data_IF_924979318004
#
_entry.id   IF_924979318004
#
_cell.length_a   1.000
_cell.length_b   1.000
_cell.length_c   1.000
_cell.angle_alpha   90.00
_cell.angle_beta   90.00
_cell.angle_gamma   90.00
#
_symmetry.space_group_name_H-M   'P 1'
#
loop_
_entity.id
_entity.type
_entity.pdbx_description
1 polymer ?
#
# COMPACT_ATOMS: atom_id res chain seq x y z
N UNK A 1 -13.50 -28.71 -1.81
CA UNK A 1 -14.23 -27.53 -1.24
C UNK A 1 -13.80 -26.42 -2.71
N UNK A 2 -14.71 -26.20 -2.98
CA UNK A 2 -14.19 -25.33 -4.08
C UNK A 2 -14.39 -23.83 -3.18
N UNK A 3 -13.12 -23.10 -2.77
CA UNK A 3 -12.74 -21.89 -2.25
C UNK A 3 -13.33 -20.74 -3.69
N UNK A 4 -14.11 -19.83 -2.86
CA UNK A 4 -14.96 -18.96 -4.18
C UNK A 4 -13.27 -18.46 -3.71
N UNK A 5 -12.95 -17.90 -5.01
CA UNK A 5 -11.95 -16.67 -5.17
C UNK A 5 -13.00 -15.41 -5.11
N UNK A 6 -12.55 -14.85 -3.60
CA UNK A 6 -13.33 -13.46 -3.87
C UNK A 6 -12.88 -12.62 -4.70
N UNK A 7 -12.80 -12.19 -5.92
CA UNK A 7 -12.23 -11.24 -6.87
C UNK A 7 -13.07 -9.96 -5.93
N UNK A 8 -12.64 -9.11 -6.04
CA UNK A 8 -13.23 -7.79 -5.40
C UNK A 8 -13.15 -6.93 -6.52
N UNK A 9 -13.88 -7.35 -7.81
CA UNK A 9 -14.09 -6.29 -8.29
C UNK A 9 -14.91 -5.28 -7.95
N UNK A 10 -14.53 -4.07 -7.28
CA UNK A 10 -15.44 -3.11 -7.14
C UNK A 10 -16.48 -3.11 -8.80
N UNK A 11 -17.64 -2.72 -8.27
CA UNK A 11 -18.49 -2.23 -9.08
C UNK A 11 -17.46 -0.59 -9.56
N UNK A 12 -16.91 -0.30 -10.12
CA UNK A 12 -15.99 0.96 -10.44
C UNK A 12 -17.26 2.08 -10.60
N UNK A 13 -18.40 1.87 -10.94
CA UNK A 13 -19.30 2.70 -11.11
C UNK A 13 -20.32 3.12 -9.92
N UNK A 14 -20.10 2.69 -8.53
CA UNK A 14 -20.41 2.92 -7.13
C UNK A 14 -19.43 4.20 -7.41
N UNK A 15 -19.99 5.46 -6.83
CA UNK A 15 -19.64 6.68 -6.65
C UNK A 15 -18.26 6.83 -5.11
N UNK A 16 -17.87 7.69 -5.32
CA UNK A 16 -16.93 7.89 -3.92
C UNK A 16 -17.60 8.84 -3.20
N UNK A 17 -17.80 7.95 -1.77
CA UNK A 17 -18.23 9.25 -0.83
C UNK A 17 -17.16 10.80 -0.73
N UNK A 18 -17.35 11.57 -0.06
CA UNK A 18 -17.27 13.31 -0.15
C UNK A 18 -15.29 13.14 0.50
N UNK A 19 -15.06 12.07 1.34
CA UNK A 19 -14.04 11.40 2.37
C UNK A 19 -13.13 10.78 1.47
N UNK A 20 -13.51 9.92 0.59
CA UNK A 20 -12.80 8.83 -0.21
C UNK A 20 -12.40 9.86 -1.52
N UNK A 21 -13.45 10.96 -2.30
CA UNK A 21 -12.54 11.74 -3.19
C UNK A 21 -11.88 12.80 -2.86
N UNK A 22 -11.57 13.05 -1.59
CA UNK A 22 -10.45 13.94 -0.48
C UNK A 22 -9.19 12.82 -0.81
N UNK A 23 -9.08 11.71 -0.55
CA UNK A 23 -8.08 10.89 -0.83
C UNK A 23 -7.49 10.77 -2.34
N UNK A 24 -8.47 10.94 -2.94
CA UNK A 24 -8.15 10.45 -4.61
C UNK A 24 -7.17 11.59 -4.35
N UNK A 25 -8.38 13.01 -4.52
CA UNK A 25 -7.53 14.00 -5.11
C UNK A 25 -6.16 14.55 -4.48
N UNK A 26 -5.47 13.95 -3.08
CA UNK A 26 -4.44 13.98 -2.55
C UNK A 26 -3.59 13.13 -2.92
N UNK A 27 -4.02 12.18 -3.86
CA UNK A 27 -3.23 11.28 -4.37
C UNK A 27 -2.61 12.12 -5.39
N UNK A 28 -3.74 12.56 -6.48
CA UNK A 28 -2.99 12.85 -7.58
C UNK A 28 -2.20 14.02 -7.29
N UNK A 29 -3.07 15.03 -6.62
CA UNK A 29 -2.06 16.21 -6.38
C UNK A 29 -0.40 15.69 -5.92
N UNK A 30 0.11 14.64 -5.31
CA UNK A 30 1.22 14.55 -5.24
C UNK A 30 1.79 13.74 -6.11
N UNK A 31 1.52 13.08 -6.92
CA UNK A 31 1.48 12.58 -7.70
C UNK A 31 1.80 13.39 -8.84
N UNK A 32 1.64 14.47 -9.22
CA UNK A 32 1.87 15.69 -10.07
C UNK A 32 3.11 16.57 -9.79
N UNK A 33 3.40 16.03 -8.59
CA UNK A 33 5.26 16.30 -8.17
C UNK A 33 6.04 15.74 -8.24
N UNK A 34 5.49 14.16 -9.10
CA UNK A 34 6.42 13.47 -9.94
C UNK A 34 7.20 13.09 -8.75
N UNK A 35 6.42 12.46 -7.60
CA UNK A 35 7.21 11.71 -6.62
C UNK A 35 6.46 9.94 -6.61
N UNK A 36 5.66 10.64 -7.22
CA UNK A 36 5.12 8.47 -7.07
C UNK A 36 4.00 8.52 -8.73
N UNK A 37 4.15 7.26 -8.70
CA UNK A 37 3.61 6.19 -10.54
C UNK A 37 2.16 5.90 -9.98
N UNK A 38 1.89 6.05 -8.69
CA UNK A 38 0.68 5.36 -8.23
C UNK A 38 -0.76 6.02 -9.06
N UNK A 39 -0.66 7.29 -9.60
CA UNK A 39 -2.01 7.64 -9.95
C UNK A 39 -1.50 8.48 -11.51
N UNK A 40 -0.32 8.56 -11.69
CA UNK A 40 0.19 9.06 -13.49
C UNK A 40 0.17 7.46 -14.13
N UNK A 41 0.84 6.66 -13.47
CA UNK A 41 0.95 5.17 -14.55
C UNK A 41 0.12 4.61 -13.75
N UNK A 42 -0.12 4.11 -12.46
CA UNK A 42 -1.39 2.85 -12.40
C UNK A 42 -2.65 3.82 -11.84
N UNK A 43 -3.52 3.19 -12.20
CA UNK A 43 -4.88 3.57 -11.44
C UNK A 43 -5.33 3.17 -9.72
N UNK A 44 -4.28 3.76 -8.88
CA UNK A 44 -4.50 3.27 -7.62
C UNK A 44 -5.53 4.33 -7.06
N UNK A 45 -5.64 5.31 -7.29
CA UNK A 45 -6.43 6.53 -7.02
C UNK A 45 -8.00 5.54 -7.06
N UNK A 46 -8.42 4.61 -7.54
CA UNK A 46 -9.73 4.09 -7.63
C UNK A 46 -9.41 3.10 -6.65
N UNK A 47 -8.36 2.65 -5.57
CA UNK A 47 -8.54 1.59 -4.72
C UNK A 47 -8.29 2.30 -3.18
N UNK A 48 -7.09 3.09 -3.20
CA UNK A 48 -6.74 3.13 -1.84
C UNK A 48 -7.75 4.18 -1.34
N UNK A 49 -8.91 4.93 -1.69
CA UNK A 49 -9.72 5.35 -0.59
C UNK A 49 -10.53 4.53 -0.45
N UNK A 50 -10.87 3.49 -0.92
CA UNK A 50 -11.54 2.53 0.03
C UNK A 50 -10.83 1.88 1.33
N UNK A 51 -9.49 1.87 1.08
CA UNK A 51 -9.01 0.95 1.70
C UNK A 51 -8.32 1.99 3.16
N UNK A 52 -7.88 3.43 2.93
CA UNK A 52 -7.61 4.35 3.35
C UNK A 52 -8.63 5.17 4.18
N UNK A 53 -9.59 5.53 4.20
CA UNK A 53 -11.62 5.89 4.56
C UNK A 53 -11.22 5.92 5.83
N UNK A 54 -11.08 4.29 6.59
CA UNK A 54 -11.52 3.86 7.29
C UNK A 54 -10.54 3.91 8.94
N UNK A 55 -9.19 4.99 8.30
CA UNK A 55 -7.97 5.53 8.70
C UNK A 55 -8.09 6.78 9.12
N UNK A 56 -8.81 7.52 8.28
CA UNK A 56 -9.26 9.16 8.67
C UNK A 56 -9.72 9.53 10.05
N UNK A 57 -9.00 10.56 10.50
CA UNK A 57 -8.96 10.76 11.72
C UNK A 57 -8.49 10.48 13.11
N UNK A 58 -7.90 8.87 12.69
CA UNK A 58 -7.60 8.24 13.38
C UNK A 58 -6.08 8.48 13.88
N UNK A 59 -5.20 8.04 14.99
CA UNK A 59 -3.83 8.15 15.19
C UNK A 59 -3.19 7.07 14.77
N UNK A 60 -2.57 6.33 13.77
CA UNK A 60 -1.97 5.00 13.12
C UNK A 60 -0.57 5.18 13.03
N UNK A 61 -0.61 3.78 12.93
CA UNK A 61 1.36 3.17 12.27
C UNK A 61 1.15 3.01 11.15
N UNK A 62 1.64 3.76 9.91
CA UNK A 62 1.41 3.03 8.57
C UNK A 62 3.09 2.47 8.12
N UNK A 63 3.05 1.47 7.06
CA UNK A 63 4.23 1.69 6.54
C UNK A 63 4.19 1.37 5.06
N UNK A 64 5.12 1.54 4.88
CA UNK A 64 5.72 1.57 3.02
C UNK A 64 7.16 0.58 2.64
N UNK A 65 6.87 0.03 2.51
CA UNK A 65 8.05 -1.35 2.04
C UNK A 65 8.10 -0.65 0.49
N UNK A 66 9.64 -0.33 0.47
CA UNK A 66 9.51 0.14 -1.69
C UNK A 66 9.30 1.60 -1.72
N UNK A 67 10.05 2.40 -0.94
CA UNK A 67 9.57 4.25 -0.24
C UNK A 67 9.69 4.28 -1.98
N UNK A 68 11.02 4.23 -2.75
CA UNK A 68 11.36 5.23 -4.04
C UNK A 68 11.81 6.68 -4.06
N UNK A 69 10.88 7.48 -4.60
CA UNK A 69 11.54 8.94 -4.35
C UNK A 69 10.60 9.20 -3.37
N UNK A 70 9.62 8.56 -2.40
CA UNK A 70 8.90 9.27 -1.34
C UNK A 70 7.38 9.23 -1.68
N UNK A 71 6.76 9.52 -2.53
CA UNK A 71 5.43 10.01 -2.67
C UNK A 71 4.90 9.50 -1.90
N UNK A 72 4.66 8.05 -1.76
CA UNK A 72 3.34 7.19 -1.60
C UNK A 72 3.46 7.78 0.08
N UNK A 73 4.90 7.69 0.53
CA UNK A 73 5.12 8.16 2.00
C UNK A 73 4.38 9.93 2.20
N UNK A 74 4.69 10.52 1.45
CA UNK A 74 3.92 12.24 1.64
C UNK A 74 2.31 11.89 1.26
N UNK A 75 1.77 11.05 0.07
CA UNK A 75 0.31 10.79 -0.12
C UNK A 75 -0.22 10.68 2.37
N UNK A 76 0.94 9.94 2.48
CA UNK A 76 0.34 8.80 3.61
C UNK A 76 0.05 10.31 5.02
N UNK A 77 1.34 10.74 4.79
CA UNK A 77 1.57 11.86 6.23
C UNK A 77 0.79 12.63 5.94
N UNK A 78 0.36 13.71 4.71
CA UNK A 78 -0.50 14.43 4.61
C UNK A 78 -1.87 14.13 4.61
N UNK A 79 -2.23 13.01 4.41
CA UNK A 79 -3.77 12.36 4.88
C UNK A 79 -4.22 11.82 6.32
N UNK A 80 -2.78 11.75 6.86
CA UNK A 80 -2.59 11.34 8.07
C UNK A 80 -2.08 12.39 9.16
N UNK A 81 -2.00 13.80 9.42
CA UNK A 81 -0.86 14.09 10.02
C UNK A 81 -0.85 13.80 11.44
N UNK A 82 -1.84 13.15 12.32
CA UNK A 82 -1.57 12.67 13.33
C UNK A 82 -1.14 11.53 14.03
N UNK A 83 -0.67 10.68 12.64
CA UNK A 83 -0.15 9.06 12.56
C UNK A 83 1.17 9.27 12.46
N UNK A 84 1.98 8.37 12.44
CA UNK A 84 3.89 7.90 12.30
C UNK A 84 3.74 7.00 11.17
N UNK A 85 4.48 7.79 10.05
CA UNK A 85 4.55 7.23 8.53
C UNK A 85 5.68 6.89 8.87
N UNK A 86 5.70 5.05 8.71
CA UNK A 86 7.08 4.82 8.53
C UNK A 86 7.53 4.22 6.66
N UNK A 87 8.86 4.04 6.71
CA UNK A 87 9.10 3.98 5.26
C UNK A 87 10.47 3.15 5.39
N UNK A 88 10.28 2.10 4.36
CA UNK A 88 11.76 1.14 4.21
C UNK A 88 11.69 1.40 2.97
N UNK A 89 13.04 1.13 2.82
CA UNK A 89 13.86 0.60 1.71
C UNK A 89 15.27 0.17 1.53
N UNK A 90 15.78 -0.94 0.43
CA UNK A 90 17.11 -1.09 0.39
C UNK A 90 18.26 0.19 0.19
N UNK A 91 17.51 1.49 -0.35
CA UNK A 91 18.25 2.53 -1.09
C UNK A 91 17.51 3.99 -0.46
N UNK A 92 17.88 4.23 0.84
CA UNK A 92 17.25 5.66 1.45
C UNK A 92 17.65 6.69 0.62
N UNK A 93 19.02 6.94 -0.18
CA UNK A 93 19.37 7.41 -0.88
C UNK A 93 18.60 8.21 -2.14
N UNK A 94 18.10 7.00 -2.43
CA UNK A 94 16.49 7.57 -3.68
C UNK A 94 15.57 8.50 -3.70
N UNK A 95 15.68 8.77 -1.86
CA UNK A 95 14.16 9.79 -1.22
C UNK A 95 14.72 10.86 -2.58
N UNK A 96 13.57 11.57 -3.05
CA UNK A 96 13.51 12.85 -3.37
C UNK A 96 12.98 14.51 -2.90
N UNK A 97 12.22 13.71 -1.58
CA UNK A 97 11.47 14.52 -0.56
C UNK A 97 12.63 14.34 0.48
N UNK A 98 12.54 15.85 1.69
CA UNK A 98 13.52 15.69 3.07
C UNK A 98 12.46 15.21 3.73
N UNK A 99 12.88 14.04 4.40
CA UNK A 99 12.08 13.30 5.46
C UNK A 99 11.56 14.60 6.77
N UNK A 100 12.94 15.40 7.11
CA UNK A 100 13.30 16.18 7.79
C UNK A 100 12.06 17.91 8.17
N UNK A 101 11.47 17.66 6.68
CA UNK A 101 10.38 18.86 6.24
C UNK A 101 8.76 17.69 6.93
N UNK A 102 8.79 17.06 7.15
CA UNK A 102 7.55 16.05 7.90
C UNK A 102 7.89 14.95 9.20
N UNK A 103 7.14 15.94 10.12
CA UNK A 103 7.30 15.51 11.54
C UNK A 103 6.77 14.52 12.16
N UNK A 104 5.87 13.71 11.49
CA UNK A 104 5.13 12.26 11.63
C UNK A 104 5.87 11.11 10.22
N UNK A 105 7.05 11.69 9.89
CA UNK A 105 7.44 10.46 9.28
C UNK A 105 9.14 9.64 9.57
N UNK A 106 9.24 8.89 9.21
CA UNK A 106 10.47 7.82 9.99
C UNK A 106 11.19 6.73 8.58
N UNK A 107 12.03 6.85 8.50
CA UNK A 107 12.70 6.30 7.55
C UNK A 107 13.72 5.52 7.98
N UNK A 108 13.79 4.20 7.34
CA UNK A 108 15.17 3.29 7.66
C UNK A 108 15.62 2.68 6.13
N UNK A 109 17.19 2.04 6.28
CA UNK A 109 17.31 1.29 5.42
C UNK A 109 17.35 -0.23 5.52
N UNK A 110 16.50 -1.10 4.95
CA UNK A 110 16.39 -2.43 5.27
C UNK A 110 16.11 -3.44 4.31
N UNK A 111 16.36 -4.03 3.60
CA UNK A 111 15.67 -5.57 2.78
C UNK A 111 14.65 -5.55 3.26
N UNK A 112 13.39 -5.57 2.17
CA UNK A 112 12.16 -6.25 2.68
C UNK A 112 11.93 -7.64 3.07
N UNK A 113 13.01 -8.43 3.19
CA UNK A 113 12.51 -9.82 3.19
C UNK A 113 13.97 -9.94 4.99
N UNK A 114 14.16 -8.85 5.22
CA UNK A 114 15.39 -9.14 6.57
C UNK A 114 14.34 -9.27 7.41
N UNK A 115 14.39 -10.68 8.51
CA UNK A 115 14.34 -11.59 8.85
C UNK A 115 14.10 -10.50 10.16
N UNK A 116 14.87 -9.27 10.75
CA UNK A 116 15.02 -8.28 11.44
C UNK A 116 14.07 -7.06 11.52
N UNK A 117 13.41 -7.38 10.40
CA UNK A 117 11.73 -6.21 10.16
C UNK A 117 11.27 -5.94 11.29
N UNK A 118 10.55 -6.93 11.56
CA UNK A 118 9.39 -7.32 12.91
C UNK A 118 10.05 -6.39 13.68
N UNK A 119 10.96 -6.43 14.56
CA UNK A 119 11.77 -5.90 16.09
C UNK A 119 12.17 -4.23 15.00
N UNK A 120 12.16 -3.64 14.03
CA UNK A 120 12.54 -2.34 13.40
C UNK A 120 11.41 -1.71 13.40
N UNK A 121 9.75 -1.79 13.46
CA UNK A 121 8.46 -1.68 13.48
C UNK A 121 7.76 -1.67 14.81
N UNK A 122 6.47 -0.63 15.05
CA UNK A 122 5.69 -1.08 15.79
C UNK A 122 4.73 -2.25 15.61
N UNK A 123 3.60 -2.04 16.11
CA UNK A 123 2.67 -2.51 15.82
C UNK A 123 1.69 -1.31 14.35
N UNK A 124 0.85 -2.02 13.40
CA UNK A 124 1.34 -1.62 12.26
C UNK A 124 -0.42 -1.48 11.90
N UNK A 125 -1.01 -0.70 11.45
CA UNK A 125 -2.48 -0.17 11.10
C UNK A 125 -2.81 -0.54 9.43
N UNK A 126 -1.96 -0.29 8.62
CA UNK A 126 -1.52 0.08 7.47
C UNK A 126 -0.65 -0.61 6.85
N UNK A 127 -0.20 -1.41 5.83
CA UNK A 127 0.64 -1.49 5.30
C UNK A 127 0.61 -1.59 3.73
N UNK A 128 1.43 -1.11 3.14
CA UNK A 128 1.38 -0.88 1.46
C UNK A 128 3.14 -1.80 0.84
N UNK A 129 3.16 -2.35 0.38
CA UNK A 129 4.22 -3.63 -0.22
C UNK A 129 4.46 -3.03 -1.41
N UNK A 130 5.30 -2.29 -2.30
CA UNK A 130 5.63 -1.77 -3.90
C UNK A 130 7.18 -1.80 -3.54
N UNK A 131 7.55 -3.20 -3.55
CA UNK A 131 9.42 -3.34 -3.74
C UNK A 131 9.51 -4.19 -4.94
N UNK A 132 9.61 -4.94 -4.85
CA UNK A 132 10.74 -5.90 -5.78
C UNK A 132 9.23 -6.75 -6.78
N UNK A 133 8.36 -6.97 -6.51
CA UNK A 133 7.18 -6.68 -7.13
C UNK A 133 7.67 -8.63 -7.45
N UNK A 134 8.17 -9.16 -6.87
CA UNK A 134 8.74 -10.74 -7.19
C UNK A 134 7.62 -11.46 -5.71
N UNK A 135 6.40 -12.05 -6.14
CA UNK A 135 5.77 -13.00 -5.54
C UNK A 135 6.46 -13.51 -3.78
N UNK A 136 7.37 -14.15 -4.31
CA UNK A 136 7.87 -15.03 -2.90
C UNK A 136 8.78 -14.01 -1.76
N UNK A 137 9.27 -12.81 -2.70
CA UNK A 137 9.63 -11.70 -1.92
C UNK A 137 8.41 -11.23 -0.86
N UNK A 138 7.37 -10.76 -1.58
CA UNK A 138 6.34 -9.82 -1.18
C UNK A 138 5.43 -10.80 -0.60
N UNK A 139 5.58 -12.09 -0.80
CA UNK A 139 4.85 -13.27 0.06
C UNK A 139 5.93 -13.06 1.63
N UNK A 140 6.83 -13.60 1.27
CA UNK A 140 7.91 -13.62 2.37
C UNK A 140 7.90 -11.82 3.54
N UNK A 141 7.72 -10.99 2.99
CA UNK A 141 7.64 -9.18 3.56
C UNK A 141 5.96 -9.89 4.46
N UNK A 142 5.17 -9.76 3.66
CA UNK A 142 3.84 -10.32 4.19
C UNK A 142 3.93 -11.04 5.54
N UNK A 143 4.14 -12.43 5.44
CA UNK A 143 4.68 -13.08 6.77
C UNK A 143 5.54 -12.63 7.49
N UNK A 144 6.71 -11.60 7.52
CA UNK A 144 6.88 -11.33 8.79
C UNK A 144 6.36 -10.32 9.39
N UNK A 145 5.72 -9.48 8.60
CA UNK A 145 5.22 -7.82 8.98
C UNK A 145 3.51 -8.36 9.45
N UNK A 146 2.91 -9.54 8.48
CA UNK A 146 0.98 -9.92 9.51
C UNK A 146 1.62 -10.27 10.59
N UNK A 147 1.85 -10.41 11.55
CA UNK A 147 1.63 -10.38 12.63
C UNK A 147 2.64 -9.35 13.74
N UNK A 148 2.72 -7.92 13.04
CA UNK A 148 2.69 -7.12 13.47
C UNK A 148 1.37 -5.94 13.47
N UNK A 149 0.40 -6.56 12.10
CA UNK A 149 -0.77 -6.28 11.91
C UNK A 149 -2.13 -5.69 13.12
N UNK A 150 -2.12 -4.50 13.61
CA UNK A 150 -3.27 -4.45 14.76
C UNK A 150 -4.76 -5.53 14.36
N UNK A 151 -5.40 -6.40 15.05
CA UNK A 151 -6.88 -6.14 14.62
C UNK A 151 -7.74 -5.17 13.81
N UNK A 152 -8.16 -5.66 12.52
CA UNK A 152 -8.58 -4.98 11.39
C UNK A 152 -7.69 -4.18 10.96
N UNK A 153 -6.44 -4.27 10.99
CA UNK A 153 -5.10 -3.49 10.16
C UNK A 153 -5.32 -4.31 8.47
N UNK A 154 -4.60 -3.84 7.44
CA UNK A 154 -4.83 -3.44 6.05
C UNK A 154 -2.96 -3.81 5.79
N UNK A 155 -3.12 -5.07 4.58
CA UNK A 155 -1.85 -4.91 4.02
C UNK A 155 -2.15 -4.62 2.71
N UNK A 156 -1.61 -4.14 1.71
CA UNK A 156 -1.57 -4.13 0.32
C UNK A 156 -0.22 -4.38 -0.34
N UNK A 157 -0.43 -5.26 -1.76
CA UNK A 157 0.40 -5.46 -1.92
C UNK A 157 -0.01 -5.05 -3.62
N UNK A 158 0.69 -4.24 -3.87
CA UNK A 158 0.74 -3.45 -5.17
C UNK A 158 1.73 -4.34 -6.07
N UNK A 159 1.60 -4.05 -7.76
CA UNK A 159 2.10 -3.92 -8.99
C UNK A 159 2.05 -5.88 -8.89
N UNK A 160 0.92 -6.15 -8.61
CA UNK A 160 0.71 -8.14 -9.39
C UNK A 160 0.82 -8.23 -10.53
N UNK A 161 2.12 -8.80 -10.87
CA UNK A 161 2.73 -9.22 -12.21
C UNK A 161 1.82 -9.91 -12.84
N UNK A 162 1.55 -10.09 -13.99
CA UNK A 162 0.68 -11.40 -14.77
C UNK A 162 0.76 -12.77 -14.65
N UNK A 163 2.37 -13.06 -13.95
CA UNK A 163 2.49 -14.39 -13.88
C UNK A 163 2.49 -15.00 -12.36
N UNK A 164 2.53 -13.66 -12.03
CA UNK A 164 1.66 -14.05 -10.46
C UNK A 164 0.14 -13.59 -10.25
N UNK A 165 -0.71 -13.71 -11.03
CA UNK A 165 -2.21 -13.02 -10.44
C UNK A 165 -3.00 -14.29 -9.86
N UNK A 166 -2.73 -15.36 -10.82
CA UNK A 166 -3.48 -16.36 -10.70
C UNK A 166 -3.12 -17.39 -9.26
N UNK A 167 -1.58 -17.37 -8.71
CA UNK A 167 -1.10 -17.76 -7.37
C UNK A 167 -1.66 -16.61 -6.69
N UNK A 168 -2.00 -15.38 -6.54
CA UNK A 168 -2.34 -14.44 -5.86
C UNK A 168 -3.95 -14.72 -5.82
N UNK A 169 -4.71 -14.87 -6.53
CA UNK A 169 -6.24 -15.33 -6.84
C UNK A 169 -6.29 -16.73 -6.06
N UNK A 170 -5.43 -17.83 -6.21
CA UNK A 170 -5.48 -19.08 -5.53
C UNK A 170 -5.09 -19.13 -4.41
N UNK A 171 -4.77 -17.55 -3.12
CA UNK A 171 -3.89 -17.72 -2.13
C UNK A 171 -5.24 -16.97 -1.55
N UNK A 172 -6.07 -17.70 -0.74
CA UNK A 172 -7.38 -17.53 -0.25
C UNK A 172 -7.49 -16.56 0.97
N UNK A 173 -5.69 -15.69 1.24
CA UNK A 173 -5.88 -14.79 1.90
C UNK A 173 -6.22 -13.19 1.58
N UNK A 174 -5.64 -12.97 0.56
CA UNK A 174 -5.83 -11.82 -0.19
C UNK A 174 -7.51 -11.54 -1.17
N UNK A 175 -7.96 -10.35 -0.84
CA UNK A 175 -8.53 -10.16 -1.67
C UNK A 175 -8.15 -9.00 -2.90
N UNK A 176 -8.47 -9.43 -4.56
CA UNK A 176 -7.80 -8.77 -5.77
C UNK A 176 -8.46 -7.83 -6.07
N UNK A 177 -7.83 -6.54 -5.94
CA UNK A 177 -8.56 -5.39 -6.79
C UNK A 177 -7.76 -5.40 -8.16
N UNK A 178 -8.56 -5.71 -9.40
CA UNK A 178 -7.90 -5.92 -10.43
C UNK A 178 -8.52 -4.54 -11.39
N UNK A 179 -7.35 -3.28 -11.60
CA UNK A 179 -7.85 -2.07 -12.40
C UNK A 179 -7.17 -1.79 -14.01
N UNK A 180 -6.63 -3.04 -14.15
CA UNK A 180 -6.02 -3.23 -15.40
C UNK A 180 -6.56 -2.33 -16.78
N UNK A 181 -7.89 -2.31 -16.09
CA UNK A 181 -8.63 -1.63 -17.96
C UNK A 181 -8.70 -0.24 -17.80
N UNK A 182 -8.25 0.09 -17.07
CA UNK A 182 -8.73 1.93 -16.28
C UNK A 182 -7.35 2.73 -17.14
N UNK A 183 -6.30 2.08 -17.18
CA UNK A 183 -5.55 2.83 -17.57
C UNK A 183 -4.51 2.03 -18.60
N UNK A 184 -5.01 0.57 -18.83
CA UNK A 184 -4.64 -0.56 -19.59
C UNK A 184 -2.92 -0.95 -19.53
N UNK A 185 -2.75 -1.22 -18.83
CA UNK A 185 -1.56 -1.73 -17.55
C UNK A 185 -2.02 -2.73 -16.97
N UNK A 186 -0.74 -3.53 -17.53
CA UNK A 186 -1.09 -5.07 -17.17
C UNK A 186 -0.45 -5.65 -15.43
N UNK A 187 0.39 -5.09 -15.09
CA UNK A 187 0.30 -4.75 -13.48
C UNK A 187 -0.64 -3.85 -12.66
N UNK A 188 -1.73 -3.73 -13.26
CA UNK A 188 -2.54 -2.59 -11.95
C UNK A 188 -3.13 -3.79 -11.24
N UNK A 189 -2.73 -4.60 -10.39
CA UNK A 189 -3.72 -5.08 -9.49
C UNK A 189 -2.92 -5.63 -8.38
N UNK A 190 -4.08 -5.13 -7.57
CA UNK A 190 -3.74 -5.35 -5.94
C UNK A 190 -4.04 -6.05 -5.40
N UNK A 191 -3.23 -6.79 -4.31
CA UNK A 191 -3.01 -7.72 -3.14
C UNK A 191 -3.49 -7.65 -1.48
N UNK A 192 -4.87 -7.55 -1.56
CA UNK A 192 -5.01 -6.67 0.33
C UNK A 192 -5.05 -7.98 1.10
N UNK A 193 -4.82 -8.17 1.98
CA UNK A 193 -4.86 -8.51 3.29
C UNK A 193 -6.11 -7.97 4.72
N UNK A 194 -6.36 -8.34 5.12
CA UNK A 194 -7.10 -7.71 5.90
C UNK A 194 -7.35 -8.82 7.53
N UNK A 195 -6.57 -8.11 8.54
CA UNK A 195 -6.75 -8.64 9.10
C UNK A 195 -8.01 -8.91 10.48
N UNK A 196 -8.37 -9.95 10.57
CA UNK A 196 -9.68 -9.81 11.58
C UNK A 196 -9.32 -9.10 12.62
N UNK A 197 -10.65 -8.87 12.89
CA UNK A 197 -11.14 -8.23 14.48
C UNK A 197 -10.66 -8.85 15.54
#
# INVERSE_FOLDING_TARGET
>A
MTSTVNIFTRDLNDPMDEVQQKIKDKMIEVTNLELTDKTSYHAYEEVYPFLLVKFIGKKCNMLEVGMSWGGGMQILSELFPESTIYGLDWNVGALKIDVDDFSNMKVFECSQTDPDLPNRVPMLDFVTEDCSHQMPNSIRTFELLEPKLNPGGVYVIEDVYPEFYDDYCADGRFDIYDVRDIKNRVDDVVAVYRKPE
#
